data_IF_406019431702
#
_entry.id   IF_406019431702
#
_cell.length_a   1.000
_cell.length_b   1.000
_cell.length_c   1.000
_cell.angle_alpha   90.00
_cell.angle_beta   90.00
_cell.angle_gamma   90.00
#
_symmetry.space_group_name_H-M   'P 1'
#
loop_
_entity.id
_entity.type
_entity.pdbx_description
1 polymer ?
#
# COMPACT_ATOMS: atom_id res chain seq x y z
N UNK A 1 -23.10 -8.17 10.67
CA UNK A 1 -23.59 -7.26 9.86
C UNK A 1 -24.33 -8.33 9.05
N UNK A 2 -25.08 -8.74 8.31
CA UNK A 2 -25.67 -9.29 6.95
C UNK A 2 -25.25 -8.66 6.32
N UNK A 3 -24.14 -8.94 5.04
CA UNK A 3 -23.59 -7.73 4.10
C UNK A 3 -24.58 -7.20 3.34
N UNK A 4 -26.14 -7.94 3.08
CA UNK A 4 -27.37 -7.41 2.70
C UNK A 4 -28.04 -6.25 3.38
N UNK A 5 -27.75 -6.38 4.27
CA UNK A 5 -28.86 -5.41 5.24
C UNK A 5 -27.61 -3.64 5.36
N UNK A 6 -25.84 -4.37 5.59
CA UNK A 6 -24.99 -3.35 5.35
C UNK A 6 -25.51 -2.68 4.05
N UNK A 7 -25.29 -3.06 2.47
CA UNK A 7 -25.49 -2.52 1.19
C UNK A 7 -26.70 -1.80 1.23
N UNK A 8 -27.64 -1.77 1.81
CA UNK A 8 -28.95 -1.37 1.63
C UNK A 8 -28.94 -0.33 2.64
N UNK A 9 -28.00 -0.17 3.87
CA UNK A 9 -27.89 0.98 5.23
C UNK A 9 -26.90 2.06 3.99
N UNK A 10 -25.79 1.26 3.29
CA UNK A 10 -25.01 2.35 2.41
C UNK A 10 -26.04 2.87 1.56
N UNK A 11 -26.46 2.02 0.16
CA UNK A 11 -27.30 2.63 -0.57
C UNK A 11 -28.28 3.66 -0.03
N UNK A 12 -29.06 3.78 1.18
CA UNK A 12 -29.70 4.79 1.44
C UNK A 12 -29.32 5.93 2.08
N UNK A 13 -28.19 6.02 3.28
CA UNK A 13 -27.39 6.81 4.03
C UNK A 13 -26.36 7.69 2.77
N UNK A 14 -25.89 7.20 1.70
CA UNK A 14 -24.59 7.60 0.91
C UNK A 14 -23.26 7.40 1.59
N UNK A 15 -23.14 7.33 3.21
CA UNK A 15 -21.97 6.75 3.24
C UNK A 15 -22.00 5.54 4.57
N UNK A 16 -20.70 4.93 4.88
CA UNK A 16 -20.08 4.16 5.89
C UNK A 16 -19.57 5.03 6.58
N UNK A 17 -20.24 5.85 7.60
CA UNK A 17 -18.64 5.89 8.58
C UNK A 17 -18.90 4.73 9.92
N UNK A 18 -17.87 3.40 9.56
CA UNK A 18 -17.82 2.74 10.42
C UNK A 18 -16.31 3.26 10.99
N UNK A 19 -16.12 3.56 12.16
CA UNK A 19 -15.37 3.98 13.15
C UNK A 19 -15.09 2.35 13.78
N UNK A 20 -14.04 2.15 13.98
CA UNK A 20 -13.61 0.66 14.56
C UNK A 20 -13.86 1.55 15.79
N UNK A 21 -14.10 1.21 17.09
CA UNK A 21 -14.09 0.97 18.02
C UNK A 21 -13.22 0.90 18.98
N UNK A 22 -12.07 0.66 18.32
CA UNK A 22 -10.29 0.67 18.86
C UNK A 22 -9.50 0.84 17.62
N UNK A 23 -8.83 1.56 17.88
CA UNK A 23 -7.38 1.62 16.73
C UNK A 23 -6.72 0.24 16.47
N UNK A 24 -6.77 -0.10 15.46
CA UNK A 24 -5.88 -0.97 15.35
C UNK A 24 -4.47 -1.01 16.02
N UNK A 25 -4.29 -2.14 16.33
CA UNK A 25 -2.79 -2.08 17.28
C UNK A 25 -1.09 -2.40 15.81
N UNK A 26 -0.44 -1.39 16.37
CA UNK A 26 0.64 -1.27 15.18
C UNK A 26 1.36 -3.16 15.46
N UNK A 27 0.96 -3.71 15.78
CA UNK A 27 1.71 -5.74 15.79
C UNK A 27 0.34 -5.85 14.97
N UNK A 28 -1.28 -5.59 15.05
CA UNK A 28 -2.08 -6.10 14.18
C UNK A 28 -1.71 -5.60 13.00
N UNK A 29 -1.24 -4.29 12.79
CA UNK A 29 -1.21 -3.59 11.23
C UNK A 29 0.09 -4.31 10.70
N UNK A 30 1.04 -4.58 11.27
CA UNK A 30 2.12 -5.21 10.74
C UNK A 30 2.11 -6.90 10.45
N UNK A 31 1.06 -7.78 11.23
CA UNK A 31 0.61 -8.81 10.91
C UNK A 31 -0.41 -8.57 9.32
N UNK A 32 -1.09 -7.86 9.43
CA UNK A 32 -2.25 -7.74 8.49
C UNK A 32 -1.19 -7.20 6.92
N UNK A 33 -0.65 -6.08 6.97
CA UNK A 33 0.75 -5.79 6.53
C UNK A 33 1.35 -7.37 5.42
N UNK A 34 2.06 -7.78 6.52
CA UNK A 34 2.78 -8.97 6.05
C UNK A 34 1.54 -10.35 5.19
N UNK A 35 0.24 -10.64 6.17
CA UNK A 35 -0.24 -11.47 5.18
C UNK A 35 -0.85 -10.86 3.89
N UNK A 36 -0.97 -9.63 3.13
CA UNK A 36 -1.66 -9.03 2.49
C UNK A 36 -0.17 -9.22 1.11
N UNK A 37 0.90 -9.17 1.73
CA UNK A 37 2.29 -9.17 1.30
C UNK A 37 2.33 -10.33 0.37
N UNK A 38 2.78 -11.41 1.60
CA UNK A 38 2.59 -12.49 1.22
C UNK A 38 1.83 -13.38 -0.25
N UNK A 39 1.09 -12.66 -0.15
CA UNK A 39 -0.57 -13.46 -0.98
C UNK A 39 -0.15 -12.95 -2.19
N UNK A 40 0.79 -11.56 -2.46
CA UNK A 40 0.70 -10.97 -3.48
C UNK A 40 1.68 -11.11 -4.19
N UNK A 41 2.61 -11.34 -3.46
CA UNK A 41 4.03 -12.01 -4.00
C UNK A 41 4.01 -13.51 -4.74
N UNK A 42 2.64 -14.44 -3.72
CA UNK A 42 2.64 -15.54 -4.39
C UNK A 42 1.63 -15.57 -5.40
N UNK A 43 0.95 -14.18 -5.66
CA UNK A 43 0.30 -14.03 -6.80
C UNK A 43 0.53 -13.73 -8.12
N UNK A 44 2.04 -12.58 -8.05
CA UNK A 44 2.66 -12.64 -8.95
C UNK A 44 3.68 -12.14 -8.48
N UNK A 45 4.94 -12.26 -9.60
CA UNK A 45 6.68 -13.00 -9.30
C UNK A 45 7.16 -11.54 -8.77
N UNK A 46 6.39 -10.54 -10.45
CA UNK A 46 7.17 -9.24 -10.11
C UNK A 46 6.39 -8.30 -9.18
N UNK A 47 5.88 -8.52 -8.02
CA UNK A 47 5.43 -8.01 -6.89
C UNK A 47 6.68 -8.12 -5.95
N UNK A 48 6.91 -6.65 -5.49
CA UNK A 48 7.98 -6.69 -4.41
C UNK A 48 7.34 -6.14 -3.01
N UNK A 49 8.08 -6.39 -1.88
CA UNK A 49 7.60 -5.79 -0.72
C UNK A 49 9.01 -5.49 0.22
N UNK A 50 8.37 -4.22 0.51
CA UNK A 50 9.64 -3.48 1.83
C UNK A 50 10.68 -2.96 0.81
N UNK A 51 10.65 -2.18 -0.17
CA UNK A 51 11.86 -1.92 -1.21
C UNK A 51 11.97 -0.42 -0.48
N UNK A 52 13.18 -0.38 -0.47
CA UNK A 52 14.07 0.98 0.40
C UNK A 52 14.29 1.74 -1.11
N UNK A 53 13.80 3.59 -1.24
CA UNK A 53 14.35 4.07 -1.96
C UNK A 53 14.93 5.51 -1.34
N UNK A 54 15.60 6.11 -1.76
CA UNK A 54 17.04 6.58 -1.08
C UNK A 54 16.89 7.76 -2.37
N UNK A 55 16.70 9.27 -1.84
CA UNK A 55 17.19 10.44 -3.51
C UNK A 55 17.78 11.16 -2.66
N UNK A 56 18.97 11.82 -3.42
CA UNK A 56 19.39 13.10 -3.09
C UNK A 56 18.70 14.16 -3.35
N UNK A 57 18.49 14.97 -2.39
CA UNK A 57 17.55 16.18 -2.70
C UNK A 57 18.82 17.76 -2.27
N UNK A 58 19.44 18.35 -3.24
CA UNK A 58 19.80 19.22 -3.60
C UNK A 58 19.27 20.83 -3.95
N UNK A 59 19.56 21.22 -2.77
CA UNK A 59 19.20 22.69 -3.46
C UNK A 59 20.49 24.23 -2.74
N UNK A 60 20.84 24.48 -3.27
CA UNK A 60 22.00 25.15 -2.83
C UNK A 60 22.98 25.12 -2.17
N UNK A 61 22.86 25.62 -0.85
CA UNK A 61 23.60 25.12 -0.09
C UNK A 61 23.33 23.31 1.31
N UNK A 62 21.98 23.12 0.76
CA UNK A 62 21.50 22.52 1.04
C UNK A 62 21.35 21.25 0.25
N UNK A 63 21.90 20.16 1.21
CA UNK A 63 22.34 19.19 0.78
C UNK A 63 21.26 17.68 1.96
N UNK A 64 20.58 16.82 1.24
CA UNK A 64 19.50 16.27 1.86
C UNK A 64 19.27 15.09 1.57
N UNK A 65 19.73 13.68 2.25
CA UNK A 65 18.99 12.71 1.42
C UNK A 65 17.46 11.94 2.17
N UNK A 66 16.67 12.20 1.11
CA UNK A 66 15.08 11.67 1.62
C UNK A 66 15.39 10.36 1.57
N UNK A 67 15.00 9.66 2.24
CA UNK A 67 14.86 7.78 2.29
C UNK A 67 13.56 7.19 2.77
N UNK A 68 12.89 6.44 1.97
CA UNK A 68 11.79 5.85 2.46
C UNK A 68 11.77 4.12 2.42
N UNK A 69 10.77 3.86 3.20
CA UNK A 69 10.30 2.12 2.40
C UNK A 69 8.77 2.26 1.71
N UNK A 70 8.95 1.45 0.38
CA UNK A 70 7.85 1.49 -0.30
C UNK A 70 7.14 0.34 0.38
N UNK A 71 5.93 0.00 1.05
CA UNK A 71 5.15 -1.19 1.19
C UNK A 71 5.18 -2.24 0.29
N UNK A 72 4.71 -2.19 -0.41
CA UNK A 72 4.95 -3.15 -1.86
C UNK A 72 5.23 -2.38 -3.62
N UNK A 73 5.65 -2.93 -4.06
CA UNK A 73 5.76 -2.24 -5.73
C UNK A 73 5.43 -3.39 -7.13
N UNK A 74 4.89 -3.10 -7.94
CA UNK A 74 4.70 -3.98 -9.05
C UNK A 74 5.10 -3.39 -10.37
N UNK A 75 6.19 -4.29 -10.44
CA UNK A 75 7.43 -3.30 -12.21
C UNK A 75 6.01 -4.24 -12.99
N UNK A 76 5.56 -3.47 -14.13
CA UNK A 76 5.12 -3.81 -15.33
C UNK A 76 6.22 -3.05 -16.66
N UNK A 77 6.07 -4.44 -17.22
CA UNK A 77 6.83 -3.94 -18.44
C UNK A 77 8.67 -4.72 -18.47
N UNK A 78 8.65 -5.55 -19.66
CA UNK A 78 10.75 -6.51 -19.42
C UNK A 78 11.10 -5.26 -19.69
N UNK A 79 12.77 -4.87 -19.35
CA UNK A 79 13.72 -4.81 -19.63
C UNK A 79 13.96 -4.33 -21.23
N UNK A 80 14.02 -3.02 -21.49
CA UNK A 80 13.98 -2.28 -22.56
C UNK A 80 12.76 -1.85 -23.23
N UNK A 81 11.14 -2.12 -22.18
CA UNK A 81 10.17 -1.51 -23.12
C UNK A 81 10.23 -0.01 -22.08
N UNK A 82 9.84 0.86 -23.40
CA UNK A 82 9.54 2.22 -23.68
C UNK A 82 8.11 2.89 -22.19
N UNK A 83 7.95 1.71 -22.23
CA UNK A 83 6.07 1.89 -21.81
C UNK A 83 6.50 1.26 -19.95
N UNK A 84 7.75 1.66 -19.57
CA UNK A 84 7.71 0.70 -18.04
C UNK A 84 7.11 1.80 -17.00
N UNK A 85 6.24 0.67 -15.81
CA UNK A 85 5.57 1.81 -14.94
C UNK A 85 5.98 0.52 -13.86
N UNK A 86 5.97 1.41 -12.84
CA UNK A 86 5.77 1.01 -11.25
C UNK A 86 4.35 1.04 -11.07
N UNK A 87 3.78 0.18 -9.90
CA UNK A 87 2.53 0.74 -9.31
C UNK A 87 3.01 0.38 -8.01
N UNK A 88 2.96 1.43 -7.13
CA UNK A 88 3.80 1.58 -5.89
C UNK A 88 2.45 1.41 -4.93
N UNK A 89 2.31 0.76 -3.97
CA UNK A 89 1.47 0.41 -2.81
C UNK A 89 1.69 0.70 -1.55
N UNK A 90 0.35 1.71 -0.65
CA UNK A 90 0.64 1.98 0.68
C UNK A 90 -0.25 1.41 1.48
N UNK A 91 0.28 0.47 2.29
CA UNK A 91 -0.56 -0.43 2.76
C UNK A 91 -0.99 0.27 4.28
N UNK A 92 -2.55 0.34 4.03
CA UNK A 92 -3.20 0.75 5.99
C UNK A 92 -4.40 -0.24 6.06
N UNK A 93 -4.38 -0.29 7.40
CA UNK A 93 -5.57 -1.08 8.37
C UNK A 93 -5.77 -0.27 9.74
#
# INVERSE_FOLDING_TARGET
>A
VAVRDLAEHVHRSGDIHYRFDQPTTSAEGIDAQRRYQIDSVKTNANYLTEEVVTEAFNDKDLELAISGRIDGVLLRGERGDRNRCALVEEIKT
#
